data_IF_068456904501
#
_entry.id   IF_068456904501
#
_cell.length_a   1.000
_cell.length_b   1.000
_cell.length_c   1.000
_cell.angle_alpha   90.00
_cell.angle_beta   90.00
_cell.angle_gamma   90.00
#
_symmetry.space_group_name_H-M   'P 1'
#
loop_
_entity.id
_entity.type
_entity.pdbx_description
1 polymer ?
#
# COMPACT_ATOMS: atom_id res chain seq x y z
N UNK A 1 12.90 7.42 -5.20
CA UNK A 1 12.53 6.56 -4.73
C UNK A 1 11.78 6.17 -3.15
N UNK A 2 10.31 5.66 -4.24
CA UNK A 2 9.22 5.39 -2.72
C UNK A 2 8.80 3.63 -3.15
N UNK A 3 8.06 3.55 -1.92
CA UNK A 3 7.84 1.89 -2.04
C UNK A 3 5.85 2.44 -2.01
N UNK A 4 5.45 1.65 -2.64
CA UNK A 4 3.94 1.04 -2.37
C UNK A 4 3.74 -0.60 -1.64
N UNK A 5 2.62 -0.80 -1.38
CA UNK A 5 2.44 -2.37 -0.90
C UNK A 5 1.41 -2.67 -1.87
N UNK A 6 1.31 -3.96 -2.43
CA UNK A 6 0.46 -4.46 -2.95
C UNK A 6 -0.17 -5.41 -2.47
N UNK A 7 -1.39 -5.32 -2.70
CA UNK A 7 -2.41 -6.71 -2.41
C UNK A 7 -3.72 -7.34 -2.17
N UNK A 8 -3.55 -8.62 -2.40
CA UNK A 8 -4.45 -9.63 -3.09
C UNK A 8 -5.64 -9.73 -2.09
N UNK A 9 -6.86 -9.41 -2.18
CA UNK A 9 -7.91 -9.42 -1.51
C UNK A 9 -9.16 -10.61 -2.07
N UNK A 10 -9.69 -11.86 -2.05
CA UNK A 10 -10.32 -12.56 -2.44
C UNK A 10 -10.75 -12.44 -3.76
N UNK A 11 -9.10 -13.04 -4.51
CA UNK A 11 -8.78 -12.92 -6.15
C UNK A 11 -8.05 -11.54 -6.85
N UNK A 12 -8.88 -10.32 -5.69
CA UNK A 12 -8.73 -8.93 -6.67
C UNK A 12 -7.04 -8.47 -6.23
N UNK A 13 -6.51 -8.00 -6.89
CA UNK A 13 -5.28 -7.83 -6.87
C UNK A 13 -4.64 -5.91 -7.09
N UNK A 14 -4.15 -5.36 -5.88
CA UNK A 14 -4.43 -4.20 -6.59
C UNK A 14 -3.19 -3.02 -5.14
N UNK A 15 -3.54 -2.01 -4.72
CA UNK A 15 -2.56 -1.09 -3.82
C UNK A 15 -3.20 -1.16 -2.36
N UNK A 16 -2.86 -1.32 -1.38
CA UNK A 16 -2.69 -0.90 -0.29
C UNK A 16 -3.03 0.58 -0.13
N UNK A 17 -4.20 0.53 -0.22
CA UNK A 17 -5.06 2.15 0.45
C UNK A 17 -5.20 1.76 2.23
N UNK A 18 -5.33 2.96 2.77
CA UNK A 18 -5.32 3.10 4.13
C UNK A 18 -6.31 4.41 4.46
N UNK A 19 -7.62 4.20 5.56
CA UNK A 19 -8.73 5.18 5.93
C UNK A 19 -8.88 5.61 7.47
N UNK A 20 -8.55 6.41 8.05
CA UNK A 20 -8.58 6.40 9.22
C UNK A 20 -10.11 7.44 9.72
N UNK A 21 -11.04 5.96 10.43
CA UNK A 21 -12.30 6.92 10.73
C UNK A 21 -12.59 7.91 11.91
N UNK A 22 -13.52 7.98 12.07
CA UNK A 22 -13.63 8.95 12.96
C UNK A 22 -13.76 8.44 14.41
N UNK A 23 -13.79 6.82 14.46
CA UNK A 23 -13.66 6.34 15.18
C UNK A 23 -11.87 5.99 16.02
N UNK A 24 -10.99 6.44 15.41
CA UNK A 24 -9.81 6.58 15.21
C UNK A 24 -8.99 5.29 14.86
N UNK A 25 -10.35 4.31 13.93
CA UNK A 25 -9.47 3.06 13.59
C UNK A 25 -8.86 3.25 12.06
N UNK A 26 -7.70 2.53 11.80
CA UNK A 26 -7.35 2.36 10.50
C UNK A 26 -7.84 1.38 9.57
N UNK A 27 -8.49 1.34 8.94
CA UNK A 27 -9.26 0.39 8.21
C UNK A 27 -8.09 0.48 6.85
N UNK A 28 -8.19 -1.02 6.16
CA UNK A 28 -6.49 -1.48 5.10
C UNK A 28 -7.77 -2.19 4.12
N UNK A 29 -7.49 -1.66 2.92
CA UNK A 29 -8.27 -2.52 1.83
C UNK A 29 -7.22 -2.19 0.41
N UNK A 30 -8.02 -2.81 -0.65
CA UNK A 30 -7.76 -2.62 -2.10
C UNK A 30 -8.14 -1.33 -2.87
N UNK A 31 -7.57 -0.85 -3.35
CA UNK A 31 -7.59 0.07 -4.29
C UNK A 31 -7.10 -0.09 -5.97
N UNK A 32 -7.35 0.40 -6.79
CA UNK A 32 -6.86 0.74 -8.20
C UNK A 32 -6.18 2.04 -8.76
N UNK A 33 -6.79 2.55 -7.51
CA UNK A 33 -6.72 4.40 -7.76
C UNK A 33 -4.87 5.05 -7.38
N UNK A 34 -4.71 4.58 -8.25
CA UNK A 34 -2.85 5.15 -7.74
C UNK A 34 -2.75 6.37 -6.75
N UNK A 35 -3.98 7.48 -6.78
CA UNK A 35 -4.25 8.40 -6.18
C UNK A 35 -4.62 8.77 -4.94
N UNK A 36 -4.82 7.12 -4.35
CA UNK A 36 -5.17 6.62 -2.92
C UNK A 36 -4.37 5.91 -2.47
N UNK A 37 -3.28 5.93 -3.42
CA UNK A 37 -2.59 4.52 -2.59
C UNK A 37 -1.29 4.94 -1.74
N UNK A 38 -1.39 3.72 -0.66
CA UNK A 38 -0.50 4.44 0.46
C UNK A 38 1.17 4.25 -0.47
N UNK A 39 2.03 5.54 -0.40
CA UNK A 39 3.30 5.21 -0.48
C UNK A 39 4.14 5.77 0.70
N UNK A 40 5.07 5.18 0.97
CA UNK A 40 6.05 4.75 1.90
C UNK A 40 7.79 5.49 1.29
N UNK A 41 8.01 6.55 2.05
CA UNK A 41 9.42 7.09 2.24
C UNK A 41 10.65 5.98 1.64
N UNK A 42 10.52 4.63 2.72
CA UNK A 42 11.29 3.60 2.77
C UNK A 42 10.70 2.11 2.76
N UNK A 43 11.05 1.73 2.20
CA UNK A 43 10.88 -0.10 2.18
C UNK A 43 10.69 -0.87 3.41
N UNK A 44 11.91 -0.19 4.15
CA UNK A 44 11.98 -0.57 5.44
C UNK A 44 10.69 -0.09 6.55
N UNK A 45 9.78 0.90 5.85
CA UNK A 45 8.41 1.44 6.16
C UNK A 45 7.30 0.52 5.82
N UNK A 46 7.72 0.75 4.33
CA UNK A 46 6.49 0.10 3.71
C UNK A 46 6.39 -1.85 4.20
N UNK A 47 7.59 -2.25 4.31
CA UNK A 47 7.74 -3.73 4.70
C UNK A 47 7.13 -3.94 6.59
N UNK A 48 6.97 -3.08 7.54
CA UNK A 48 6.16 -2.97 8.73
C UNK A 48 5.30 -2.77 8.46
N UNK A 49 4.59 -2.10 7.79
CA UNK A 49 3.14 -2.15 7.29
C UNK A 49 2.57 -3.70 6.83
N UNK A 50 3.70 -3.92 5.74
CA UNK A 50 2.99 -5.54 5.01
C UNK A 50 2.68 -6.30 6.25
N UNK A 51 3.82 -6.68 7.18
CA UNK A 51 4.37 -7.61 7.85
C UNK A 51 2.78 -7.09 8.91
N UNK A 52 2.44 -5.96 9.75
CA UNK A 52 0.71 -5.65 10.32
C UNK A 52 0.10 -6.70 9.30
N UNK A 53 -0.59 -6.18 8.11
CA UNK A 53 -1.68 -6.14 7.49
C UNK A 53 -1.45 -7.74 6.71
N UNK A 54 -0.49 -8.34 6.79
CA UNK A 54 -0.40 -9.51 5.91
C UNK A 54 -1.21 -10.89 6.17
N UNK A 55 -1.44 -10.80 7.30
CA UNK A 55 -3.34 -11.68 8.14
C UNK A 55 -4.34 -11.43 7.64
N UNK A 56 -4.82 -9.97 6.77
CA UNK A 56 -5.93 -9.80 6.39
C UNK A 56 -6.07 -9.74 4.39
N UNK A 57 -5.13 -10.16 3.97
CA UNK A 57 -4.78 -10.47 2.93
C UNK A 57 -4.32 -11.53 2.26
N UNK A 58 -4.90 -12.13 0.99
CA UNK A 58 -4.75 -13.80 0.39
C UNK A 58 -3.04 -14.00 0.30
N UNK A 59 -2.62 -12.04 -0.35
CA UNK A 59 -1.14 -11.77 -0.66
C UNK A 59 -0.75 -10.67 -0.67
N UNK A 60 0.83 -10.09 -0.10
CA UNK A 60 1.09 -8.67 0.21
C UNK A 60 2.78 -8.94 -0.28
N UNK A 61 2.75 -7.63 -1.25
CA UNK A 61 3.82 -7.46 -1.73
C UNK A 61 4.55 -5.96 -1.92
N UNK A 62 6.09 -5.65 -1.78
CA UNK A 62 6.50 -4.57 -1.75
C UNK A 62 6.63 -4.33 -3.36
N UNK A 63 6.27 -2.71 -3.68
CA UNK A 63 6.80 -2.53 -5.31
C UNK A 63 7.68 -1.15 -4.71
N UNK A 64 8.38 -1.34 -5.12
CA UNK A 64 9.60 -0.01 -5.37
C UNK A 64 9.74 0.85 -7.04
N UNK A 65 9.16 2.11 -6.67
CA UNK A 65 8.85 3.04 -7.18
C UNK A 65 9.82 4.13 -7.30
N UNK A 66 10.43 4.45 -8.43
CA UNK A 66 11.27 5.67 -9.03
C UNK A 66 10.50 6.82 -9.15
N UNK A 67 10.57 7.89 -8.45
CA UNK A 67 9.77 8.93 -8.95
C UNK A 67 10.75 9.44 -10.43
N UNK A 68 10.66 9.05 -11.65
CA UNK A 68 10.80 9.77 -12.71
C UNK A 68 9.81 10.51 -12.82
N UNK A 69 10.43 12.13 -11.98
CA UNK A 69 10.12 13.09 -12.28
C UNK A 69 10.66 13.37 -13.62
N UNK A 70 9.70 13.06 -14.47
CA UNK A 70 9.71 13.39 -15.93
C UNK A 70 10.30 15.32 -15.75
N UNK A 71 11.23 15.76 -15.66
CA UNK A 71 11.63 16.78 -16.54
C UNK A 71 11.57 16.69 -17.55
N UNK A 72 10.83 17.82 -18.00
CA UNK A 72 10.75 18.45 -19.40
C UNK A 72 10.41 19.87 -19.19
#
# INVERSE_FOLDING_TARGET
MSTRILVTYKGETGYLHSETGIDLRTRYGVTFDETRTGTYRTRARAQRVADKIAHRFDRVELEDIEDHSDTD
#
